data_IF_665105695637
#
_entry.id   IF_665105695637
#
_cell.length_a   1.000
_cell.length_b   1.000
_cell.length_c   1.000
_cell.angle_alpha   90.00
_cell.angle_beta   90.00
_cell.angle_gamma   90.00
#
_symmetry.space_group_name_H-M   'P 1'
#
loop_
_entity.id
_entity.type
_entity.pdbx_description
1 polymer ?
#
# COMPACT_ATOMS: atom_id res chain seq x y z
N UNK A 1 -4.00 14.70 8.31
CA UNK A 1 -3.13 15.81 8.07
C UNK A 1 -2.86 15.26 6.13
N UNK A 2 -2.24 15.53 5.38
CA UNK A 2 -2.00 15.37 3.83
C UNK A 2 -1.12 16.49 3.50
N UNK A 3 -0.47 15.66 2.40
CA UNK A 3 0.60 16.27 1.91
C UNK A 3 0.45 16.74 0.51
N UNK A 4 0.05 17.76 -0.24
CA UNK A 4 -0.42 18.14 -1.81
C UNK A 4 0.85 17.25 -3.14
N UNK A 5 -0.06 16.95 -3.48
CA UNK A 5 0.33 15.65 -3.97
C UNK A 5 2.03 16.12 -5.37
N UNK A 6 1.94 17.10 -5.90
CA UNK A 6 3.29 17.36 -6.17
C UNK A 6 4.25 17.55 -5.45
N UNK A 7 3.88 17.96 -4.41
CA UNK A 7 5.01 18.11 -2.98
C UNK A 7 5.40 17.09 -2.77
N UNK A 8 4.52 15.66 -2.35
CA UNK A 8 5.01 14.54 -2.14
C UNK A 8 6.22 13.51 -3.43
N UNK A 9 5.18 14.07 -4.65
CA UNK A 9 5.99 13.37 -5.61
C UNK A 9 7.88 13.92 -5.90
N UNK A 10 7.72 15.25 -6.24
CA UNK A 10 8.98 16.23 -5.91
C UNK A 10 10.23 15.35 -4.70
N UNK A 11 9.32 15.48 -3.44
CA UNK A 11 10.27 14.80 -2.33
C UNK A 11 10.68 13.68 -2.58
N UNK A 12 10.17 12.55 -2.66
CA UNK A 12 10.59 11.31 -3.28
C UNK A 12 11.50 11.18 -4.16
N UNK A 13 11.17 11.92 -5.59
CA UNK A 13 12.26 11.59 -6.63
C UNK A 13 13.30 12.14 -6.12
N UNK A 14 13.55 13.52 -5.42
CA UNK A 14 15.03 14.21 -4.95
C UNK A 14 15.41 13.65 -4.06
N UNK A 15 14.75 12.64 -3.13
CA UNK A 15 15.14 11.41 -2.59
C UNK A 15 16.00 10.97 -3.30
N UNK A 16 15.04 9.78 -3.72
CA UNK A 16 15.56 8.88 -4.92
C UNK A 16 16.83 9.15 -5.87
N UNK A 17 16.73 10.23 -6.11
CA UNK A 17 18.26 10.81 -7.00
C UNK A 17 18.91 10.86 -6.07
N UNK A 18 19.07 10.94 -5.12
CA UNK A 18 20.02 11.42 -4.26
C UNK A 18 20.77 9.91 -3.69
N UNK A 19 20.16 9.28 -3.56
CA UNK A 19 20.15 7.50 -3.80
C UNK A 19 20.81 7.37 -4.90
N UNK A 20 20.46 7.64 -5.94
CA UNK A 20 21.21 6.95 -7.28
C UNK A 20 22.86 7.74 -7.15
N UNK A 21 23.17 9.25 -7.26
CA UNK A 21 24.21 10.14 -7.16
C UNK A 21 25.21 9.20 -6.35
N UNK A 22 24.62 8.54 -4.39
CA UNK A 22 25.44 7.30 -4.14
C UNK A 22 25.55 6.01 -4.90
N UNK A 23 25.16 5.85 -5.83
CA UNK A 23 25.37 4.53 -6.59
C UNK A 23 24.40 3.04 -6.51
N UNK A 24 22.88 3.81 -5.43
CA UNK A 24 22.16 2.75 -5.93
C UNK A 24 21.23 3.07 -6.81
N UNK A 25 20.98 1.63 -7.64
CA UNK A 25 20.38 1.74 -8.93
C UNK A 25 18.92 1.36 -8.79
N UNK A 26 18.66 0.65 -7.73
CA UNK A 26 17.40 0.38 -7.46
C UNK A 26 16.71 0.68 -6.05
N UNK A 27 15.33 0.60 -6.07
CA UNK A 27 15.22 1.25 -4.62
C UNK A 27 13.41 0.80 -5.26
N UNK A 28 12.88 0.18 -3.84
CA UNK A 28 11.34 -0.44 -3.43
C UNK A 28 10.65 0.44 -2.59
N UNK A 29 9.47 1.33 -3.20
CA UNK A 29 8.96 2.33 -2.37
C UNK A 29 7.71 0.98 -1.70
N UNK A 30 8.77 0.93 0.13
CA UNK A 30 7.18 0.52 0.76
C UNK A 30 6.36 1.10 1.13
N UNK A 31 5.24 0.43 0.64
CA UNK A 31 3.76 1.57 1.09
C UNK A 31 3.01 0.58 1.60
N UNK A 32 2.05 1.51 2.82
CA UNK A 32 0.92 0.87 3.09
C UNK A 32 0.01 1.69 2.86
N UNK A 33 -0.58 2.67 2.17
CA UNK A 33 -1.19 3.68 2.08
C UNK A 33 -1.72 3.84 0.18
N UNK A 34 -2.88 3.10 0.36
CA UNK A 34 -3.53 3.23 -1.46
C UNK A 34 -3.40 5.00 -2.00
N UNK A 35 -3.87 6.06 -1.32
CA UNK A 35 -3.15 7.22 -2.03
C UNK A 35 -2.28 7.54 -2.74
N UNK A 36 -0.96 7.09 -2.15
CA UNK A 36 0.44 7.52 -2.40
C UNK A 36 0.85 6.06 -3.59
N UNK A 37 -0.34 5.22 -4.06
CA UNK A 37 0.50 4.41 -5.24
C UNK A 37 0.47 4.81 -6.58
N UNK A 38 -0.31 5.65 -6.74
CA UNK A 38 -0.47 6.72 -8.37
C UNK A 38 0.70 7.21 -8.47
N UNK A 39 0.80 7.92 -7.31
CA UNK A 39 2.49 8.97 -7.30
C UNK A 39 3.42 8.52 -6.74
N UNK A 40 3.89 7.17 -6.09
CA UNK A 40 5.56 6.40 -6.22
C UNK A 40 5.50 5.51 -7.86
N UNK A 41 4.33 5.32 -8.21
CA UNK A 41 4.47 4.57 -9.70
C UNK A 41 4.95 5.58 -10.58
N UNK A 42 4.62 6.53 -10.31
CA UNK A 42 5.04 8.09 -11.50
C UNK A 42 6.19 8.26 -11.35
N UNK A 43 6.45 8.72 -9.97
CA UNK A 43 8.01 8.60 -9.66
C UNK A 43 8.83 8.04 -10.10
N UNK A 44 8.61 6.98 -10.19
CA UNK A 44 9.51 5.44 -10.47
C UNK A 44 9.58 5.35 -12.24
N UNK A 45 8.71 5.43 -12.63
CA UNK A 45 8.30 5.63 -14.22
C UNK A 45 9.23 6.62 -14.69
N UNK A 46 9.20 7.84 -14.04
CA UNK A 46 9.93 9.04 -14.26
C UNK A 46 11.32 8.86 -14.32
N UNK A 47 11.96 8.06 -13.29
CA UNK A 47 13.45 7.94 -13.36
C UNK A 47 13.75 6.77 -13.85
N UNK A 48 13.08 5.99 -14.61
CA UNK A 48 13.22 5.02 -15.65
C UNK A 48 13.68 5.54 -16.64
N UNK A 49 12.61 6.45 -16.91
CA UNK A 49 12.89 6.62 -18.23
C UNK A 49 13.66 7.74 -18.62
N UNK A 50 14.18 8.57 -17.42
CA UNK A 50 15.58 9.53 -17.51
C UNK A 50 16.07 8.41 -17.26
N UNK A 51 16.41 7.18 -17.21
CA UNK A 51 17.73 6.01 -17.10
C UNK A 51 18.42 6.26 -15.57
N UNK A 52 17.87 7.48 -14.71
CA UNK A 52 18.75 7.53 -13.52
C UNK A 52 18.95 5.91 -12.35
N UNK A 53 17.12 5.52 -12.18
CA UNK A 53 17.34 4.23 -11.10
C UNK A 53 16.30 3.40 -12.05
N UNK A 54 15.85 2.40 -11.61
CA UNK A 54 14.82 1.77 -11.57
C UNK A 54 14.19 1.43 -9.52
N UNK A 55 13.04 2.69 -10.07
CA UNK A 55 11.95 2.45 -8.72
C UNK A 55 10.67 1.83 -8.54
N UNK A 56 10.50 1.06 -8.19
CA UNK A 56 9.13 0.38 -8.13
C UNK A 56 7.95 0.33 -6.60
N UNK A 57 7.43 0.93 -7.01
CA UNK A 57 6.23 0.67 -5.60
C UNK A 57 5.14 -0.75 -5.36
N UNK A 58 5.66 -1.04 -3.99
CA UNK A 58 5.16 -2.58 -3.19
C UNK A 58 4.19 -1.89 -2.55
N UNK A 59 3.24 -2.50 -2.58
CA UNK A 59 2.06 -2.51 -1.05
C UNK A 59 1.81 -3.76 -0.40
N UNK A 60 2.29 -4.26 0.80
CA UNK A 60 2.23 -4.98 1.83
C UNK A 60 0.88 -6.12 1.40
N UNK A 61 0.16 -5.69 1.57
CA UNK A 61 -1.14 -6.37 1.17
C UNK A 61 -1.35 -6.90 -0.04
N UNK A 62 -1.21 -5.97 -1.25
CA UNK A 62 -1.40 -6.46 -2.63
C UNK A 62 -0.31 -7.32 -2.52
N UNK A 63 0.86 -7.77 -1.74
CA UNK A 63 1.73 -9.00 -1.95
C UNK A 63 1.38 -10.46 -1.26
N UNK A 64 0.30 -10.33 -0.75
CA UNK A 64 -0.03 -11.50 -0.11
C UNK A 64 -2.33 -11.37 -0.08
N UNK A 65 -2.58 -11.00 -1.43
CA UNK A 65 -3.62 -11.32 -1.72
C UNK A 65 -4.68 -12.90 -1.11
N UNK A 66 -4.18 -13.34 -1.86
CA UNK A 66 -4.89 -14.97 -1.03
C UNK A 66 -4.67 -15.25 0.44
N UNK A 67 -3.72 -14.78 1.40
CA UNK A 67 -3.79 -14.86 2.90
C UNK A 67 -4.90 -13.94 3.25
N UNK A 68 -4.52 -12.50 2.61
CA UNK A 68 -5.30 -11.53 3.40
C UNK A 68 -7.44 -12.20 3.13
N UNK A 69 -7.70 -13.09 1.97
CA UNK A 69 -8.69 -13.15 1.45
C UNK A 69 -9.16 -14.79 2.44
N UNK A 70 -7.92 -15.48 2.93
CA UNK A 70 -7.69 -16.39 3.48
C UNK A 70 -8.44 -15.96 5.14
N UNK A 71 -7.92 -14.91 5.94
CA UNK A 71 -8.17 -15.16 6.76
C UNK A 71 -9.18 -13.83 7.43
N UNK A 72 -9.95 -13.14 6.33
CA UNK A 72 -10.71 -12.31 6.32
C UNK A 72 -12.10 -12.00 5.31
N UNK A 73 -13.03 -13.08 5.71
CA UNK A 73 -14.31 -12.80 4.87
C UNK A 73 -14.66 -11.77 4.58
N UNK A 74 -14.33 -10.42 5.49
CA UNK A 74 -14.86 -9.03 4.63
C UNK A 74 -13.49 -8.21 5.12
N UNK A 75 -13.32 -7.59 3.98
CA UNK A 75 -11.93 -7.08 4.40
C UNK A 75 -12.04 -5.13 4.00
N UNK A 76 -11.59 -4.62 4.10
CA UNK A 76 -11.46 -2.77 3.28
C UNK A 76 -10.44 -2.10 3.69
N UNK A 77 -10.39 -1.42 3.04
CA UNK A 77 -9.31 -0.55 2.49
C UNK A 77 -8.94 0.55 3.70
N UNK A 78 -9.45 0.57 4.77
CA UNK A 78 -8.84 1.74 5.58
C UNK A 78 -9.65 1.32 7.25
N UNK A 79 -8.76 1.34 8.55
CA UNK A 79 -9.49 0.91 9.56
C UNK A 79 -9.63 -0.34 9.47
N UNK A 80 -9.89 -1.39 8.80
CA UNK A 80 -10.52 -2.57 8.80
C UNK A 80 -9.33 -3.72 9.20
N UNK A 81 -9.83 -5.22 9.25
CA UNK A 81 -9.36 -5.89 9.63
C UNK A 81 -7.54 -6.25 9.61
N UNK A 82 -7.25 -6.27 8.24
CA UNK A 82 -5.60 -6.52 7.94
C UNK A 82 -5.12 -5.17 8.76
N UNK A 83 -5.31 -3.83 9.02
CA UNK A 83 -4.98 -3.07 8.84
C UNK A 83 -4.40 -2.98 10.67
N UNK A 84 -5.60 -3.30 11.44
CA UNK A 84 -5.92 -3.65 12.87
C UNK A 84 -5.15 -4.38 13.49
N UNK A 85 -5.31 -5.94 13.00
CA UNK A 85 -4.32 -7.29 13.18
C UNK A 85 -2.94 -6.79 12.70
N UNK A 86 -2.26 -6.09 11.95
CA UNK A 86 -0.97 -6.01 11.84
C UNK A 86 -0.53 -5.03 13.18
N UNK A 87 -1.43 -3.95 13.47
CA UNK A 87 -1.12 -3.05 14.82
C UNK A 87 -1.30 -3.94 15.99
N UNK A 88 -1.90 -4.53 15.82
CA UNK A 88 -2.33 -5.61 17.21
C UNK A 88 -0.68 -6.23 17.69
N UNK A 89 -0.18 -6.75 16.69
CA UNK A 89 1.34 -7.65 16.49
C UNK A 89 2.10 -6.54 16.56
N UNK A 90 2.17 -5.64 16.02
CA UNK A 90 3.58 -4.49 16.27
C UNK A 90 3.53 -3.90 17.14
N UNK A 91 2.31 -3.06 17.74
CA UNK A 91 1.95 -1.92 18.47
C UNK A 91 1.12 -2.04 19.36
N UNK A 92 0.23 -3.42 20.05
CA UNK A 92 -0.82 -3.40 20.25
C UNK A 92 -1.28 -2.92 21.11
N UNK A 93 -0.47 -2.42 22.59
CA UNK A 93 -0.75 -1.31 23.50
C UNK A 93 -1.27 0.41 22.89
N UNK A 94 -0.98 0.44 21.24
CA UNK A 94 -1.93 1.13 20.90
C UNK A 94 -3.43 1.07 20.12
N UNK A 95 -3.82 -0.38 20.28
CA UNK A 95 -5.02 -0.87 19.86
C UNK A 95 -5.97 -1.17 21.21
N UNK A 96 -7.18 -0.69 20.94
CA UNK A 96 -7.93 -0.33 21.94
C UNK A 96 -9.22 -1.29 21.37
N UNK A 97 -8.47 -2.77 22.06
CA UNK A 97 -9.70 -4.15 21.08
C UNK A 97 -10.96 -3.69 21.96
N UNK A 98 -11.13 -2.89 22.88
CA UNK A 98 -12.70 -3.13 23.48
C UNK A 98 -13.30 -1.64 23.07
N UNK A 99 -12.53 -1.28 22.40
CA UNK A 99 -13.62 -0.36 21.05
C UNK A 99 -13.89 -1.14 19.72
N UNK A 100 -12.86 -1.95 19.41
CA UNK A 100 -13.83 -2.40 17.86
C UNK A 100 -14.54 -2.47 17.44
N UNK A 101 -16.21 -2.75 18.24
CA UNK A 101 -17.07 -3.09 17.95
C UNK A 101 -17.59 -1.17 17.39
N UNK A 102 -17.52 -0.59 18.26
CA UNK A 102 -17.69 0.70 18.22
C UNK A 102 -17.23 1.39 17.04
N UNK A 103 -15.87 0.85 16.70
CA UNK A 103 -15.67 1.16 15.40
C UNK A 103 -15.81 0.59 14.17
N UNK A 104 -16.33 -0.82 14.28
CA UNK A 104 -17.75 -1.21 13.80
C UNK A 104 -18.34 -0.68 12.91
N UNK A 105 -19.18 -0.33 14.05
CA UNK A 105 -20.98 0.44 13.73
C UNK A 105 -21.35 1.39 14.00
N UNK A 106 -20.12 2.45 13.87
CA UNK A 106 -19.86 3.53 13.25
C UNK A 106 -18.96 4.02 12.22
N UNK A 107 -19.02 2.81 11.38
CA UNK A 107 -17.91 3.10 10.68
C UNK A 107 -18.93 2.27 9.66
N UNK A 108 -18.65 2.07 8.20
CA UNK A 108 -18.82 0.27 7.31
C UNK A 108 -18.25 -0.40 7.24
N UNK A 109 -18.67 -1.43 7.90
CA UNK A 109 -18.56 -2.78 8.01
C UNK A 109 -18.38 -3.38 6.66
N UNK A 110 -19.06 -3.84 5.87
CA UNK A 110 -19.63 -3.92 4.23
C UNK A 110 -19.28 -3.16 3.38
N UNK A 111 -18.21 -3.04 2.97
CA UNK A 111 -17.96 -1.87 1.27
C UNK A 111 -18.23 -2.14 0.32
N UNK A 112 -19.10 -3.53 0.27
CA UNK A 112 -19.85 -4.09 -0.83
C UNK A 112 -20.73 -3.66 -0.52
N UNK A 113 -21.29 -3.59 0.45
CA UNK A 113 -22.67 -3.20 0.65
C UNK A 113 -23.01 -1.50 0.87
N UNK A 114 -21.49 -0.90 0.98
CA UNK A 114 -21.67 0.37 0.75
C UNK A 114 -22.11 0.97 -1.06
N UNK A 115 -22.56 1.64 -1.22
CA UNK A 115 -23.10 2.06 -2.71
C UNK A 115 -22.00 3.30 -3.26
N UNK A 116 -21.17 2.61 -3.32
CA UNK A 116 -19.73 3.26 -3.12
C UNK A 116 -19.29 3.75 -4.76
N UNK A 117 -20.09 2.31 -5.58
CA UNK A 117 -19.70 2.55 -7.08
C UNK A 117 -21.28 2.83 -7.50
N UNK A 118 -21.22 3.91 -8.23
CA UNK A 118 -21.91 4.42 -9.62
C UNK A 118 -21.81 4.32 -10.81
N UNK A 119 -22.56 3.18 -11.57
CA UNK A 119 -22.16 3.35 -13.29
C UNK A 119 -20.97 3.23 -13.51
N UNK A 120 -20.23 2.06 -12.74
CA UNK A 120 -18.54 1.77 -12.91
C UNK A 120 -17.55 2.58 -12.38
N UNK A 121 -18.23 3.66 -11.79
CA UNK A 121 -17.18 5.24 -10.64
C UNK A 121 -16.98 4.92 -9.96
N UNK A 122 -16.02 4.80 -9.11
CA UNK A 122 -16.00 5.43 -7.72
C UNK A 122 -16.49 6.41 -7.75
N UNK A 123 -17.68 7.18 -6.43
CA UNK A 123 -18.37 8.54 -6.87
C UNK A 123 -17.72 9.04 -5.13
N UNK A 124 -17.15 9.21 -4.60
CA UNK A 124 -16.59 9.60 -3.79
C UNK A 124 -14.95 10.11 -3.81
N UNK A 125 -14.34 11.35 -3.00
CA UNK A 125 -13.25 11.52 -3.09
C UNK A 125 -12.25 11.61 -1.68
N UNK A 126 -13.45 11.72 -0.44
CA UNK A 126 -12.86 11.74 0.67
C UNK A 126 -13.82 10.46 1.78
N UNK A 127 -13.35 10.14 2.25
CA UNK A 127 -13.39 8.70 3.21
C UNK A 127 -15.11 9.68 4.08
N UNK A 128 -14.42 10.51 5.16
CA UNK A 128 -16.25 11.36 5.00
C UNK A 128 -17.01 11.02 4.29
N UNK A 129 -16.74 11.04 2.90
CA UNK A 129 -18.34 10.87 2.18
C UNK A 129 -19.16 9.72 2.23
N UNK A 130 -18.46 8.68 2.70
CA UNK A 130 -19.04 7.01 3.20
C UNK A 130 -18.73 6.67 4.29
N UNK A 131 -18.12 7.18 5.11
CA UNK A 131 -18.02 6.71 6.90
C UNK A 131 -17.61 7.71 7.99
N UNK A 132 -18.50 7.74 8.92
CA UNK A 132 -18.59 8.47 9.84
C UNK A 132 -17.33 8.98 10.91
N UNK A 133 -16.45 7.77 10.92
CA UNK A 133 -15.30 7.41 11.96
C UNK A 133 -14.29 7.05 10.90
N UNK A 134 -14.11 7.30 10.16
CA UNK A 134 -13.04 7.02 8.74
C UNK A 134 -12.93 4.96 8.71
N UNK A 135 -13.48 3.97 9.55
CA UNK A 135 -13.14 2.81 9.26
C UNK A 135 -13.89 2.46 7.84
N UNK A 136 -13.49 1.14 7.62
CA UNK A 136 -14.16 1.29 6.24
C UNK A 136 -13.86 -0.82 6.11
N UNK A 137 -14.73 -1.31 6.61
CA UNK A 137 -14.28 -3.00 7.07
C UNK A 137 -15.18 -3.36 8.41
N UNK A 138 -14.64 -4.66 9.04
CA UNK A 138 -15.12 -5.26 9.86
C UNK A 138 -13.85 -5.85 10.32
N UNK A 139 -13.62 -4.93 11.52
CA UNK A 139 -12.31 -5.66 12.28
C UNK A 139 -12.09 -6.70 13.30
N UNK A 140 -13.59 -7.00 14.09
CA UNK A 140 -13.89 -7.43 15.24
C UNK A 140 -13.21 -8.55 15.35
N UNK A 141 -12.93 -9.48 14.14
CA UNK A 141 -12.04 -10.47 14.07
C UNK A 141 -10.51 -10.75 14.02
N UNK A 142 -10.13 -9.15 13.86
CA UNK A 142 -8.15 -9.29 13.80
C UNK A 142 -7.95 -9.33 15.67
N UNK A 143 -6.47 -10.34 15.29
CA UNK A 143 -5.94 -10.93 16.26
C UNK A 143 -4.59 -10.37 15.93
N UNK A 144 -3.84 -10.27 17.00
CA UNK A 144 -2.39 -10.16 16.84
C UNK A 144 -1.49 -11.44 16.23
N UNK A 145 -2.43 -12.41 16.58
CA UNK A 145 -1.43 -13.85 15.63
C UNK A 145 -1.91 -13.68 14.18
N UNK A 146 -3.00 -13.01 13.49
CA UNK A 146 -3.63 -12.77 12.25
C UNK A 146 -2.62 -11.68 11.79
N UNK A 147 -2.36 -10.62 12.91
CA UNK A 147 -0.90 -9.88 12.33
C UNK A 147 0.32 -10.49 12.14
N UNK A 148 0.60 -11.16 12.95
CA UNK A 148 2.18 -12.16 12.99
C UNK A 148 2.34 -12.65 11.61
N UNK A 149 1.13 -13.58 11.30
CA UNK A 149 1.38 -14.21 10.02
C UNK A 149 0.81 -13.22 8.74
N UNK A 150 0.22 -12.02 8.57
CA UNK A 150 0.08 -11.06 7.53
C UNK A 150 1.51 -10.26 7.46
N UNK A 151 2.32 -10.41 8.75
CA UNK A 151 3.60 -9.65 8.67
C UNK A 151 4.86 -10.32 7.94
N UNK A 152 4.87 -11.74 8.62
CA UNK A 152 5.80 -12.43 8.09
C UNK A 152 5.42 -12.83 6.75
N UNK A 153 4.45 -13.06 6.22
CA UNK A 153 3.87 -13.27 4.59
C UNK A 153 4.42 -12.50 3.52
N UNK A 154 4.44 -10.86 3.95
CA UNK A 154 4.41 -10.02 3.43
C UNK A 154 5.98 -9.53 3.50
N UNK A 155 6.87 -9.93 4.61
CA UNK A 155 7.78 -9.54 4.73
C UNK A 155 8.77 -10.79 3.63
N UNK A 156 8.32 -11.57 3.40
CA UNK A 156 8.65 -12.81 2.75
C UNK A 156 8.74 -12.44 1.08
N UNK A 157 7.74 -11.62 0.38
CA UNK A 157 7.40 -11.06 -0.48
C UNK A 157 7.80 -10.07 -0.92
N UNK A 158 8.45 -9.55 0.14
CA UNK A 158 9.40 -7.93 -0.11
C UNK A 158 11.25 -8.50 -0.14
N UNK A 159 11.44 -10.02 0.41
CA UNK A 159 12.81 -10.28 0.42
C UNK A 159 12.99 -10.83 -1.21
N UNK A 160 11.88 -11.82 -1.72
CA UNK A 160 11.33 -12.72 -2.56
C UNK A 160 11.67 -11.22 -3.91
N UNK A 161 10.96 -9.99 -3.87
CA UNK A 161 11.09 -8.83 -4.86
C UNK A 161 12.73 -8.16 -4.13
N UNK A 162 12.86 -7.81 -3.41
CA UNK A 162 14.75 -7.82 -3.37
C UNK A 162 15.96 -8.61 -4.37
N UNK A 163 15.32 -10.36 -4.13
CA UNK A 163 16.50 -10.88 -4.56
C UNK A 163 16.14 -10.76 -6.00
N UNK A 164 14.98 -10.81 -6.80
CA UNK A 164 14.83 -10.64 -8.46
C UNK A 164 15.19 -9.72 -8.77
N UNK A 165 14.91 -8.45 -8.17
CA UNK A 165 15.50 -7.33 -8.54
C UNK A 165 17.23 -7.26 -8.59
N UNK A 166 18.08 -7.70 -7.35
CA UNK A 166 19.30 -7.98 -7.57
C UNK A 166 19.93 -8.63 -8.98
N UNK A 167 19.37 -9.92 -8.85
CA UNK A 167 19.55 -10.34 -10.03
C UNK A 167 19.76 -9.94 -11.12
N UNK A 168 18.41 -9.07 -11.43
CA UNK A 168 18.45 -8.40 -12.92
C UNK A 168 19.97 -7.71 -13.14
N UNK A 169 20.07 -7.33 -14.68
CA UNK A 169 21.06 -6.46 -15.39
C UNK A 169 20.41 -5.45 -15.42
N UNK A 170 20.55 -4.42 -14.63
CA UNK A 170 20.04 -2.91 -14.87
C UNK A 170 20.05 -2.60 -15.64
N UNK A 171 20.84 -2.64 -16.99
CA UNK A 171 20.33 -2.53 -18.42
C UNK A 171 18.61 -2.60 -18.81
N UNK A 172 18.51 -4.13 -17.90
CA UNK A 172 17.09 -4.75 -18.36
C UNK A 172 15.98 -4.41 -18.02
N UNK A 173 16.47 -3.00 -16.96
CA UNK A 173 14.97 -2.08 -15.72
C UNK A 173 14.70 -1.28 -16.66
N UNK A 174 15.84 -1.33 -17.57
CA UNK A 174 15.18 0.58 -17.99
C UNK A 174 14.51 0.35 -19.30
N UNK A 175 14.18 1.48 -19.62
CA UNK A 175 13.58 1.51 -21.49
C UNK A 175 14.25 1.13 -22.17
N UNK A 176 13.61 0.06 -23.11
CA UNK A 176 14.42 -0.27 -24.42
C UNK A 176 14.09 1.09 -25.25
N UNK A 177 15.30 1.35 -26.28
CA UNK A 177 15.24 2.36 -27.45
C UNK A 177 14.06 2.07 -28.19
N UNK A 178 13.03 3.55 -28.07
CA UNK A 178 12.05 3.64 -29.18
C UNK A 178 12.08 2.95 -30.30
N UNK A 179 11.32 2.06 -31.13
CA UNK A 179 11.69 1.79 -32.37
C UNK A 179 11.25 3.15 -33.11
N UNK A 180 12.24 3.76 -33.62
CA UNK A 180 11.89 4.90 -34.65
C UNK A 180 11.31 4.34 -35.74
N UNK A 181 10.10 4.34 -36.07
CA UNK A 181 9.13 4.36 -37.42
C UNK A 181 9.70 5.48 -38.66
#
# INVERSE_FOLDING_TARGET
MWVEPPVFRDYVASFTRNLAFHGIDRVVFVNAHGGNVSHLREVGRRLRDEGTLYAVEWMWDESIPELVDEVFDQNGPHGGPKETALMQYLDGEHVHDDRLEDARDGGVASVADADTIKHGSRTFYDAIDNTDNGVLGDQTDATAETGERLFEAASDQLVQLCEWLDAQAFADLLPEPHVST
#
